data_IF_761689363394
#
_entry.id   IF_761689363394
#
_cell.length_a   1.000
_cell.length_b   1.000
_cell.length_c   1.000
_cell.angle_alpha   90.00
_cell.angle_beta   90.00
_cell.angle_gamma   90.00
#
_symmetry.space_group_name_H-M   'P 1'
#
loop_
_entity.id
_entity.type
_entity.pdbx_description
1 polymer ?
#
# COMPACT_ATOMS: atom_id res chain seq x y z
N UNK A 1 -5.01 17.67 -16.81
CA UNK A 1 -5.66 18.06 -15.69
C UNK A 1 -4.86 17.07 -14.77
N UNK A 2 -3.78 17.48 -14.14
CA UNK A 2 -3.65 16.01 -12.85
C UNK A 2 -3.37 17.18 -11.95
N UNK A 3 -4.05 17.27 -10.44
CA UNK A 3 -4.28 17.87 -9.85
C UNK A 3 -3.41 18.07 -8.76
N UNK A 4 -3.70 19.20 -8.00
CA UNK A 4 -2.57 20.05 -7.02
C UNK A 4 -2.32 19.34 -5.73
N UNK A 5 -1.20 19.24 -5.60
CA UNK A 5 -0.83 19.64 -3.75
C UNK A 5 -1.51 18.32 -2.90
N UNK A 6 -0.79 17.13 -2.95
CA UNK A 6 -0.83 15.94 -1.51
C UNK A 6 0.36 15.73 -2.31
N UNK A 7 0.89 15.23 -0.60
CA UNK A 7 2.12 14.51 -0.24
C UNK A 7 2.44 12.97 -1.21
N UNK A 8 3.63 13.73 -1.87
CA UNK A 8 4.03 12.45 -2.99
C UNK A 8 3.41 11.03 -2.75
N UNK A 9 2.65 10.49 -2.41
CA UNK A 9 2.34 9.46 -1.73
C UNK A 9 2.10 8.17 -2.95
N UNK A 10 3.00 7.64 -3.73
CA UNK A 10 3.24 6.45 -4.36
C UNK A 10 2.14 4.98 -3.74
N UNK A 11 1.30 4.88 -4.61
CA UNK A 11 0.70 3.35 -4.38
C UNK A 11 1.70 1.94 -5.27
N UNK A 12 2.23 1.28 -4.61
CA UNK A 12 2.39 0.25 -5.54
C UNK A 12 1.93 -1.30 -4.60
N UNK A 13 1.85 -2.19 -5.57
CA UNK A 13 1.53 -3.74 -5.25
C UNK A 13 2.50 -4.22 -4.05
N UNK A 14 2.34 -4.62 -3.18
CA UNK A 14 3.20 -5.88 -2.27
C UNK A 14 3.53 -6.54 -3.16
N UNK A 15 5.01 -6.88 -2.18
CA UNK A 15 5.73 -8.16 -3.29
C UNK A 15 5.42 -9.31 -2.22
N UNK A 16 5.42 -9.21 -1.10
CA UNK A 16 5.18 -10.53 0.37
C UNK A 16 3.99 -10.66 0.84
N UNK A 17 2.79 -9.41 0.49
CA UNK A 17 1.83 -9.76 0.49
C UNK A 17 0.72 -11.04 -0.57
N UNK A 18 0.62 -12.07 -0.36
CA UNK A 18 0.46 -13.16 -0.86
C UNK A 18 -0.93 -13.71 -0.51
N UNK A 19 -2.02 -12.96 -0.95
CA UNK A 19 -3.73 -13.58 -0.99
C UNK A 19 -4.39 -12.47 -1.29
N UNK A 20 -5.29 -12.55 -0.53
CA UNK A 20 -6.65 -11.86 -0.08
C UNK A 20 -6.20 -10.87 1.10
N UNK A 21 -6.63 -9.58 0.74
CA UNK A 21 -6.48 -8.61 1.16
C UNK A 21 -7.62 -8.66 2.36
N UNK A 22 -7.58 -9.47 3.69
CA UNK A 22 -8.61 -9.60 4.49
C UNK A 22 -8.20 -8.09 5.56
N UNK A 23 -7.61 -7.50 5.80
CA UNK A 23 -7.76 -6.41 6.90
C UNK A 23 -5.88 -5.54 6.26
N UNK A 24 -6.71 -4.07 6.27
CA UNK A 24 -5.95 -3.44 5.85
C UNK A 24 -4.73 -3.18 6.98
N UNK A 25 -4.92 -3.28 8.24
CA UNK A 25 -3.47 -3.63 9.11
C UNK A 25 -2.77 -4.43 8.63
N UNK A 26 -2.92 -5.66 8.26
CA UNK A 26 -2.17 -6.73 7.93
C UNK A 26 -1.49 -5.97 7.23
N UNK A 27 -1.76 -5.48 5.66
CA UNK A 27 -1.29 -4.87 4.62
C UNK A 27 -0.45 -3.81 5.20
N UNK A 28 -0.61 -2.99 5.94
CA UNK A 28 -0.03 -1.89 6.40
C UNK A 28 1.40 -2.90 7.16
N UNK A 29 0.95 -3.54 8.18
CA UNK A 29 2.06 -4.56 8.59
C UNK A 29 3.40 -4.72 7.91
N UNK A 30 2.39 -5.68 6.61
CA UNK A 30 3.40 -5.83 5.61
C UNK A 30 4.20 -4.92 4.60
N UNK A 31 3.59 -4.25 4.81
CA UNK A 31 4.01 -2.73 3.62
C UNK A 31 5.44 -2.65 4.47
N UNK A 32 5.23 -2.22 5.72
CA UNK A 32 6.44 -1.98 6.81
C UNK A 32 7.44 -2.46 6.76
N UNK A 33 7.00 -4.23 6.91
CA UNK A 33 8.20 -4.77 6.73
C UNK A 33 8.65 -5.33 5.62
N UNK A 34 8.34 -4.80 4.10
CA UNK A 34 8.77 -5.56 2.84
C UNK A 34 9.57 -3.68 2.85
N UNK A 35 9.20 -2.68 3.21
CA UNK A 35 10.25 -1.58 3.32
C UNK A 35 9.66 -0.78 4.69
N UNK A 36 11.04 0.17 5.10
CA UNK A 36 11.51 1.40 5.83
C UNK A 36 10.23 2.60 5.27
N UNK A 37 10.51 2.93 3.97
CA UNK A 37 9.64 3.96 3.32
C UNK A 37 8.28 3.60 3.14
N UNK A 38 7.69 2.91 3.54
CA UNK A 38 6.35 2.28 3.09
C UNK A 38 5.18 2.92 4.62
N UNK A 39 5.05 3.95 4.54
CA UNK A 39 4.09 4.57 5.39
C UNK A 39 3.09 3.96 5.46
N UNK A 40 2.24 3.33 5.20
CA UNK A 40 1.29 2.66 5.37
C UNK A 40 0.97 1.55 3.92
N UNK A 41 -0.65 1.16 4.30
CA UNK A 41 -0.48 0.02 3.70
C UNK A 41 -2.69 -0.29 3.29
N UNK A 42 -3.10 -0.27 2.22
CA UNK A 42 -4.23 -0.62 1.88
C UNK A 42 -4.78 -1.91 1.24
N UNK A 43 -5.97 -1.93 1.59
CA UNK A 43 -6.85 -3.45 0.44
C UNK A 43 -7.55 -2.94 -0.53
N UNK A 44 -6.97 -2.76 -1.36
CA UNK A 44 -7.94 -2.15 -2.75
C UNK A 44 -7.82 -3.15 -3.81
N UNK A 45 -9.00 -3.18 -4.71
CA UNK A 45 -9.01 -3.84 -5.94
C UNK A 45 -10.01 -4.95 -5.58
N UNK A 46 -10.07 -6.09 -6.66
CA UNK A 46 -11.19 -6.80 -6.65
C UNK A 46 -10.73 -8.08 -7.26
N UNK A 47 -10.15 -8.96 -6.84
CA UNK A 47 -9.86 -9.18 -5.51
C UNK A 47 -9.34 -8.58 -4.99
N UNK A 48 -9.58 -8.25 -3.48
CA UNK A 48 -8.56 -7.02 -2.58
C UNK A 48 -7.57 -7.36 -2.54
N UNK A 49 -6.70 -6.55 -2.92
CA UNK A 49 -5.02 -6.81 -2.98
C UNK A 49 -4.12 -5.94 -1.98
N UNK A 50 -3.53 -6.09 -1.52
CA UNK A 50 -2.83 -5.09 -1.04
C UNK A 50 -1.69 -4.43 -1.36
N UNK A 51 -1.91 -2.82 -1.41
CA UNK A 51 -1.28 -1.81 -1.82
C UNK A 51 -0.37 -1.34 -0.88
N UNK A 52 1.12 -0.99 -0.78
CA UNK A 52 1.73 -0.02 -0.54
C UNK A 52 1.52 1.08 -0.30
N UNK A 53 1.90 2.10 0.52
CA UNK A 53 2.06 3.36 0.72
C UNK A 53 3.24 3.70 0.64
N UNK A 54 3.81 4.43 0.02
CA UNK A 54 5.32 4.92 0.17
C UNK A 54 5.51 6.73 0.15
N UNK A 55 6.35 7.26 0.61
CA UNK A 55 6.60 8.81 -0.02
C UNK A 55 7.49 8.61 -1.19
N UNK A 56 6.81 8.91 -2.57
CA UNK A 56 7.58 9.85 -3.56
C UNK A 56 7.65 11.39 -3.08
#
# INVERSE_FOLDING_TARGET
MASVGEKNTCRHLSGKYRGWCVNDQSCTAVCKDESSDNIGGVCDDTPDRCYCITNC
#
